data_IF_628495436141
#
_entry.id   IF_628495436141
#
_cell.length_a   1.000
_cell.length_b   1.000
_cell.length_c   1.000
_cell.angle_alpha   90.00
_cell.angle_beta   90.00
_cell.angle_gamma   90.00
#
_symmetry.space_group_name_H-M   'P 1'
#
loop_
_entity.id
_entity.type
_entity.pdbx_description
1 polymer ?
#
# COMPACT_ATOMS: atom_id res chain seq x y z
N UNK A 1 -25.76 13.08 8.25
CA UNK A 1 -26.19 11.37 7.63
C UNK A 1 -26.02 11.12 9.01
N UNK A 2 -26.21 9.83 9.43
CA UNK A 2 -26.31 9.00 10.45
C UNK A 2 -25.32 7.66 10.73
N UNK A 3 -24.52 7.37 11.52
CA UNK A 3 -24.04 6.25 11.73
C UNK A 3 -23.55 5.99 13.14
N UNK A 4 -23.80 4.42 13.54
CA UNK A 4 -23.47 3.81 14.37
C UNK A 4 -22.05 4.44 15.16
N UNK A 5 -21.54 4.70 16.18
CA UNK A 5 -20.28 4.65 16.70
C UNK A 5 -19.38 3.77 16.20
N UNK A 6 -19.82 2.79 16.03
CA UNK A 6 -18.90 1.18 16.31
C UNK A 6 -18.73 0.94 14.66
N UNK A 7 -17.88 1.95 13.95
CA UNK A 7 -17.42 2.32 13.44
C UNK A 7 -16.41 3.92 12.82
N UNK A 8 -17.37 4.57 14.11
CA UNK A 8 -16.89 6.13 13.74
C UNK A 8 -15.60 6.39 14.35
N UNK A 9 -14.71 6.99 13.63
CA UNK A 9 -13.06 7.03 14.71
C UNK A 9 -12.89 8.71 14.73
N UNK A 10 -12.42 9.15 15.87
CA UNK A 10 -11.60 10.69 15.83
C UNK A 10 -10.82 10.62 14.97
N UNK A 11 -10.83 12.12 14.24
CA UNK A 11 -9.76 12.81 13.16
C UNK A 11 -8.78 13.22 14.40
N UNK A 12 -7.55 13.28 13.84
CA UNK A 12 -6.74 14.29 14.27
C UNK A 12 -7.08 15.75 14.27
N UNK A 13 -7.18 16.88 14.78
CA UNK A 13 -7.50 18.33 14.84
C UNK A 13 -6.41 19.25 14.22
N UNK A 14 -7.10 19.65 13.35
CA UNK A 14 -6.45 20.60 11.97
C UNK A 14 -6.55 19.48 10.72
N UNK A 15 -6.18 18.13 10.76
CA UNK A 15 -6.41 18.26 9.43
C UNK A 15 -8.00 17.80 8.99
N UNK A 16 -8.05 18.05 7.45
CA UNK A 16 -9.09 18.06 6.72
C UNK A 16 -9.46 16.87 6.24
N UNK A 17 -10.76 16.97 6.42
CA UNK A 17 -11.61 15.29 5.79
C UNK A 17 -11.14 14.62 4.62
N UNK A 18 -10.90 15.43 3.56
CA UNK A 18 -10.02 15.26 1.88
C UNK A 18 -8.50 14.82 2.48
N UNK A 19 -7.87 14.82 3.16
CA UNK A 19 -6.66 14.50 4.06
C UNK A 19 -7.22 13.08 4.73
N UNK A 20 -8.17 13.04 5.48
CA UNK A 20 -8.58 12.07 6.40
C UNK A 20 -8.95 10.54 5.96
N UNK A 21 -9.66 10.99 4.43
CA UNK A 21 -10.58 9.85 3.51
C UNK A 21 -9.66 9.00 3.21
N UNK A 22 -8.52 9.19 2.97
CA UNK A 22 -7.63 8.06 1.89
C UNK A 22 -7.23 7.02 3.35
N UNK A 23 -6.79 8.05 4.37
CA UNK A 23 -6.31 7.11 5.65
C UNK A 23 -7.34 5.81 5.81
N UNK A 24 -8.56 6.22 5.86
CA UNK A 24 -9.80 5.68 6.30
C UNK A 24 -10.01 4.35 5.74
N UNK A 25 -9.52 4.12 4.31
CA UNK A 25 -9.63 3.08 3.63
C UNK A 25 -8.08 2.46 3.04
N UNK A 26 -7.11 3.11 2.60
CA UNK A 26 -5.84 3.22 1.29
C UNK A 26 -5.03 2.89 2.68
N UNK A 27 -4.93 3.54 3.70
CA UNK A 27 -4.15 3.91 4.91
C UNK A 27 -4.61 2.78 5.70
N UNK A 28 -5.57 1.81 6.36
CA UNK A 28 -6.31 1.07 7.30
C UNK A 28 -5.72 -0.42 6.49
N UNK A 29 -6.07 -0.80 4.83
CA UNK A 29 -5.19 -1.87 4.97
C UNK A 29 -4.14 -1.93 4.93
N UNK A 30 -2.92 -0.70 4.38
CA UNK A 30 -1.51 -0.77 3.88
C UNK A 30 -1.18 -0.99 5.74
N UNK A 31 -1.94 -0.32 6.52
CA UNK A 31 -0.93 -0.54 8.07
C UNK A 31 -1.41 -1.84 8.21
N UNK A 32 -2.64 -2.42 7.86
CA UNK A 32 -2.84 -4.18 8.26
C UNK A 32 -2.18 -4.80 7.49
N UNK A 33 -2.03 -4.44 6.56
CA UNK A 33 -0.36 -5.28 5.45
C UNK A 33 0.54 -5.54 6.23
N UNK A 34 1.35 -4.11 6.78
CA UNK A 34 2.36 -3.97 7.10
C UNK A 34 2.86 -4.64 8.14
N UNK A 35 1.53 -4.42 9.25
CA UNK A 35 1.53 -5.28 10.44
C UNK A 35 1.91 -7.18 10.52
N UNK A 36 1.41 -7.66 9.34
CA UNK A 36 1.32 -8.80 8.55
C UNK A 36 2.55 -8.67 8.06
N UNK A 37 3.77 -7.96 7.97
CA UNK A 37 5.14 -8.15 7.12
C UNK A 37 6.39 -8.21 9.19
N UNK A 38 5.53 -7.85 10.33
CA UNK A 38 5.99 -8.37 11.50
C UNK A 38 7.09 -6.84 11.41
N UNK A 39 8.48 -7.41 11.91
CA UNK A 39 9.27 -6.41 11.61
C UNK A 39 10.48 -6.16 11.17
N UNK A 40 10.11 -6.68 9.56
CA UNK A 40 10.72 -6.73 8.61
C UNK A 40 10.91 -5.15 7.93
N UNK A 41 12.81 -5.44 8.19
CA UNK A 41 13.68 -3.92 7.90
C UNK A 41 13.56 -3.29 6.97
N UNK A 42 13.81 -4.82 5.24
CA UNK A 42 13.67 -4.23 3.55
C UNK A 42 12.06 -5.10 3.41
N UNK A 43 11.64 -3.81 3.12
CA UNK A 43 10.07 -3.83 2.90
C UNK A 43 9.57 -3.64 1.46
N UNK A 44 9.03 -5.05 0.21
CA UNK A 44 9.35 -4.71 -0.93
C UNK A 44 7.58 -4.04 -0.86
N UNK A 45 7.12 -2.94 -1.91
CA UNK A 45 5.85 -2.51 -2.01
C UNK A 45 5.49 -2.75 -3.87
N UNK A 46 4.61 -3.63 -3.55
CA UNK A 46 4.57 -3.91 -5.25
C UNK A 46 3.29 -3.54 -5.77
N UNK A 47 2.82 -2.48 -6.80
CA UNK A 47 2.09 -1.43 -7.04
C UNK A 47 1.88 -0.05 -6.17
N UNK A 48 2.47 0.61 -6.66
CA UNK A 48 3.16 2.16 -5.84
C UNK A 48 1.69 3.30 -6.30
N UNK A 49 0.69 3.15 -5.28
CA UNK A 49 -0.35 3.92 -5.40
C UNK A 49 -1.23 4.56 -4.49
N UNK A 50 -2.32 4.73 -3.98
CA UNK A 50 -3.10 5.12 -2.60
C UNK A 50 -2.44 4.36 -1.44
N UNK A 51 -2.84 3.08 -1.42
CA UNK A 51 -2.24 2.05 0.12
C UNK A 51 -0.63 2.47 0.08
N UNK A 52 -0.24 2.32 -0.71
CA UNK A 52 1.62 2.07 -0.93
C UNK A 52 2.38 3.32 -0.78
N UNK A 53 1.80 4.52 -0.98
CA UNK A 53 2.25 6.06 -0.32
C UNK A 53 2.09 6.03 1.21
N UNK A 54 0.84 5.96 1.45
CA UNK A 54 0.40 6.15 3.12
C UNK A 54 1.55 5.16 3.55
N UNK A 55 1.18 3.92 3.50
CA UNK A 55 1.91 2.85 4.59
C UNK A 55 3.25 3.32 4.12
N UNK A 56 4.05 3.43 2.77
CA UNK A 56 5.82 4.00 3.28
C UNK A 56 6.22 5.11 3.85
N UNK A 57 5.57 5.81 3.54
CA UNK A 57 5.43 6.91 4.91
C UNK A 57 5.87 6.66 6.55
N UNK A 58 4.60 5.59 6.91
CA UNK A 58 4.60 4.69 8.22
C UNK A 58 5.79 3.96 8.27
N UNK A 59 6.28 3.29 7.31
CA UNK A 59 7.13 2.20 7.35
C UNK A 59 8.77 3.11 7.25
N UNK A 60 9.38 4.31 6.85
CA UNK A 60 9.76 4.90 6.62
C UNK A 60 10.40 5.58 8.05
N UNK A 61 9.45 6.12 8.38
CA UNK A 61 8.93 6.49 10.22
C UNK A 61 9.49 5.58 10.97
N UNK A 62 8.91 4.02 10.88
CA UNK A 62 9.38 2.84 11.79
C UNK A 62 10.63 2.77 11.38
N UNK A 63 11.66 3.32 10.51
CA UNK A 63 13.21 3.03 10.02
C UNK A 63 13.54 2.13 8.94
N UNK A 64 12.21 1.68 8.58
CA UNK A 64 12.41 0.51 7.21
C UNK A 64 12.93 1.09 6.56
N UNK A 65 13.43 -0.23 5.68
CA UNK A 65 14.25 0.50 4.31
C UNK A 65 13.31 -0.13 3.22
N UNK A 66 12.03 1.01 2.39
CA UNK A 66 11.53 0.43 1.46
C UNK A 66 11.66 0.54 -0.19
N UNK A 67 11.40 -0.76 -0.91
CA UNK A 67 11.10 -0.71 -2.06
C UNK A 67 10.20 -1.21 -2.81
N UNK A 68 10.03 0.24 -3.55
CA UNK A 68 8.60 0.00 -4.96
C UNK A 68 8.73 -0.37 -6.30
N UNK A 69 7.67 -1.53 -6.00
CA UNK A 69 8.02 -2.12 -7.82
C UNK A 69 6.60 -1.35 -8.34
N UNK A 70 6.87 -0.70 -9.81
CA UNK A 70 5.79 0.17 -10.45
C UNK A 70 5.34 -1.11 -11.30
N UNK A 71 4.99 -1.00 -11.85
CA UNK A 71 4.52 -1.36 -13.37
C UNK A 71 5.62 -1.01 -13.98
N UNK A 72 5.93 -1.40 -15.13
CA UNK A 72 7.27 -1.87 -15.81
C UNK A 72 7.17 -0.42 -16.80
N UNK A 73 8.28 0.25 -16.96
CA UNK A 73 8.21 1.52 -17.69
C UNK A 73 7.93 2.67 -17.29
N UNK A 74 6.90 2.41 -16.06
CA UNK A 74 6.37 3.59 -14.88
C UNK A 74 7.07 4.87 -14.56
N UNK A 75 7.79 5.32 -15.57
CA UNK A 75 8.44 6.65 -14.67
C UNK A 75 8.09 7.79 -13.82
N UNK A 76 6.35 7.98 -13.71
CA UNK A 76 6.01 8.84 -12.87
C UNK A 76 5.38 7.68 -11.51
N UNK A 77 5.06 6.72 -11.53
CA UNK A 77 4.90 6.05 -10.14
C UNK A 77 6.39 6.05 -9.43
N UNK A 78 7.39 5.52 -10.21
CA UNK A 78 9.01 5.54 -9.86
C UNK A 78 9.33 6.67 -9.44
N UNK A 79 9.07 7.88 -9.63
CA UNK A 79 9.33 9.25 -9.65
C UNK A 79 8.56 9.91 -8.45
N UNK A 80 7.24 9.67 -8.22
CA UNK A 80 6.16 9.42 -7.09
C UNK A 80 6.74 8.90 -5.67
N UNK A 81 7.03 7.37 -5.97
CA UNK A 81 8.16 6.30 -5.01
C UNK A 81 9.05 7.26 -4.16
N UNK A 82 10.18 7.90 -4.76
CA UNK A 82 11.52 8.07 -4.78
C UNK A 82 11.19 9.42 -3.91
N UNK A 83 10.08 10.33 -4.21
CA UNK A 83 9.97 11.69 -3.48
C UNK A 83 9.00 11.31 -1.98
N UNK A 84 8.06 10.28 -2.25
CA UNK A 84 8.20 9.91 -0.86
C UNK A 84 9.40 8.77 0.07
N UNK A 85 10.12 9.34 -0.53
CA UNK A 85 11.62 8.69 0.35
C UNK A 85 11.90 7.12 0.42
N UNK A 86 11.37 6.14 -0.86
CA UNK A 86 11.42 4.93 -0.76
C UNK A 86 13.20 4.95 -1.49
N UNK A 87 13.68 3.88 -0.66
CA UNK A 87 15.28 3.49 -1.00
C UNK A 87 15.52 3.28 -2.55
N UNK A 88 14.60 2.32 -2.98
CA UNK A 88 14.77 2.07 -4.78
C UNK A 88 13.42 2.05 -5.09
N UNK A 89 13.14 2.58 -6.27
CA UNK A 89 11.92 1.98 -7.20
C UNK A 89 12.27 1.77 -8.62
N UNK A 90 11.58 0.93 -9.21
CA UNK A 90 12.09 0.32 -10.03
C UNK A 90 10.71 -0.52 -10.71
N UNK A 91 10.76 -1.46 -11.87
CA UNK A 91 9.79 -1.83 -12.56
C UNK A 91 9.68 -3.37 -11.93
N UNK A 92 8.27 -3.69 -11.78
CA UNK A 92 7.96 -5.37 -11.14
C UNK A 92 8.89 -6.50 -11.63
N UNK A 93 9.17 -6.69 -12.97
CA UNK A 93 10.10 -7.62 -13.76
C UNK A 93 11.60 -7.06 -13.27
N UNK A 94 11.42 -5.78 -12.95
CA UNK A 94 13.31 -6.04 -12.24
C UNK A 94 13.55 -7.04 -11.21
N UNK A 95 14.82 -7.14 -10.84
CA UNK A 95 15.20 -7.69 -9.67
C UNK A 95 15.07 -7.28 -8.79
N UNK A 96 14.39 -7.76 -7.28
CA UNK A 96 14.91 -6.83 -6.42
C UNK A 96 16.76 -6.27 -5.87
N UNK A 97 16.94 -5.32 -5.75
CA UNK A 97 18.76 -4.97 -5.65
C UNK A 97 19.26 -5.64 -4.70
N UNK A 98 18.61 -6.11 -3.55
CA UNK A 98 18.76 -6.96 -2.55
C UNK A 98 17.44 -8.07 -2.33
N UNK A 99 17.97 -8.68 -1.24
CA UNK A 99 17.15 -9.62 -0.56
C UNK A 99 16.06 -9.02 -0.01
N UNK A 100 14.95 -8.93 0.18
CA UNK A 100 14.06 -8.28 1.03
C UNK A 100 13.31 -9.41 2.69
N UNK A 101 12.79 -8.93 3.71
CA UNK A 101 12.28 -9.58 4.58
C UNK A 101 10.80 -9.87 4.75
N UNK A 102 10.58 -8.47 3.83
CA UNK A 102 8.86 -9.29 3.21
C UNK A 102 8.26 -8.19 1.95
N UNK A 103 7.54 -8.52 1.69
CA UNK A 103 6.40 -7.99 0.62
C UNK A 103 4.89 -7.95 0.29
N UNK A 104 4.26 -6.34 0.69
CA UNK A 104 3.08 -6.44 0.20
C UNK A 104 2.99 -5.91 -1.24
N UNK A 105 1.37 -6.64 -1.65
CA UNK A 105 1.25 -6.15 -3.07
C UNK A 105 -0.29 -5.91 -3.26
N UNK A 106 -0.22 -4.64 -3.72
CA UNK A 106 -1.28 -4.03 -3.76
C UNK A 106 -2.24 -3.69 -5.70
N UNK A 107 -0.67 -4.35 -6.00
CA UNK A 107 -1.17 -4.43 -7.71
C UNK A 107 -2.24 -5.88 -7.62
N UNK A 108 -3.44 -5.45 -8.46
CA UNK A 108 -4.35 -7.06 -9.16
C UNK A 108 -3.72 -7.57 -9.89
N UNK A 109 -2.60 -8.19 -9.60
CA UNK A 109 -1.97 -9.37 -10.65
C UNK A 109 -0.94 -10.28 -9.74
N UNK A 110 -1.65 -11.49 -10.19
CA UNK A 110 -1.28 -12.83 -9.25
C UNK A 110 0.45 -13.48 -10.06
N UNK A 111 1.02 -12.90 -10.80
CA UNK A 111 2.16 -12.97 -11.35
C UNK A 111 3.03 -12.15 -10.66
N UNK A 112 2.59 -11.11 -9.81
CA UNK A 112 3.60 -10.83 -8.87
C UNK A 112 4.26 -11.77 -7.39
N UNK A 113 2.92 -12.35 -7.26
CA UNK A 113 3.25 -13.63 -5.90
C UNK A 113 4.27 -13.93 -6.15
N UNK A 114 4.59 -14.83 -7.14
CA UNK A 114 5.98 -15.76 -7.54
C UNK A 114 7.06 -15.28 -7.83
N UNK A 115 6.79 -13.80 -8.17
CA UNK A 115 7.94 -12.64 -8.38
C UNK A 115 8.01 -12.19 -6.68
N UNK A 116 7.19 -11.84 -6.02
CA UNK A 116 7.25 -11.40 -4.26
C UNK A 116 8.26 -12.35 -3.52
N UNK A 117 7.65 -13.74 -3.74
CA UNK A 117 8.14 -15.22 -2.96
C UNK A 117 9.79 -15.43 -3.31
N UNK A 118 10.04 -15.14 -4.96
CA UNK A 118 11.44 -14.71 -5.04
C UNK A 118 12.41 -14.07 -4.64
N UNK A 119 11.72 -12.53 -4.02
CA UNK A 119 12.56 -11.78 -3.77
C UNK A 119 13.24 -11.67 -2.15
N UNK A 120 11.78 -12.37 -1.38
CA UNK A 120 11.83 -12.30 0.19
C UNK A 120 13.19 -13.59 0.56
N UNK A 121 13.60 -13.31 1.48
CA UNK A 121 14.74 -14.60 1.95
C UNK A 121 13.73 -15.57 2.60
N UNK A 122 14.56 -16.56 3.06
CA UNK A 122 13.76 -17.52 3.97
C UNK A 122 12.78 -17.50 5.14
N UNK A 123 11.95 -17.49 5.79
CA UNK A 123 11.27 -16.83 6.80
C UNK A 123 10.42 -15.76 6.27
N UNK A 124 10.37 -14.90 5.10
CA UNK A 124 10.20 -13.91 4.65
C UNK A 124 8.36 -14.12 4.38
N UNK A 125 7.86 -12.79 4.17
CA UNK A 125 6.29 -12.67 3.91
C UNK A 125 6.32 -12.37 2.96
N UNK A 126 4.88 -12.61 1.81
CA UNK A 126 4.52 -12.00 1.33
C UNK A 126 2.93 -11.51 0.81
N UNK A 127 2.45 -10.50 1.66
CA UNK A 127 1.23 -10.00 1.77
C UNK A 127 0.37 -9.65 0.48
N UNK A 128 -0.58 -9.99 -0.11
CA UNK A 128 -1.77 -9.82 -0.64
C UNK A 128 -2.71 -8.77 -0.28
N UNK A 129 -2.94 -7.59 -0.50
CA UNK A 129 -3.63 -6.72 0.18
C UNK A 129 -4.73 -6.21 -0.84
N UNK A 130 -4.32 -6.69 -2.36
CA UNK A 130 -5.36 -5.94 -3.13
C UNK A 130 -7.04 -6.57 -2.79
N UNK A 131 -8.20 -6.08 -3.12
CA UNK A 131 -9.54 -6.88 -2.78
C UNK A 131 -10.08 -7.42 -4.10
N UNK A 132 -8.67 -7.43 -5.29
CA UNK A 132 -8.97 -8.32 -6.31
C UNK A 132 -8.04 -8.76 -7.05
N UNK A 133 -7.47 -9.06 -7.13
CA UNK A 133 -6.50 -9.55 -8.57
C UNK A 133 -6.47 -10.55 -9.90
N UNK A 134 -6.39 -10.70 -10.68
CA UNK A 134 -5.79 -12.24 -11.66
C UNK A 134 -5.96 -13.36 -11.15
N UNK A 135 -5.78 -14.44 -11.99
CA UNK A 135 -5.56 -15.36 -10.85
C UNK A 135 -3.87 -15.97 -10.68
N UNK A 136 -3.34 -16.64 -9.27
CA UNK A 136 -2.18 -16.77 -9.00
C UNK A 136 -1.61 -17.82 -9.71
N UNK A 137 -0.78 -17.97 -10.95
CA UNK A 137 -0.02 -18.43 -11.22
C UNK A 137 0.54 -19.79 -10.69
N UNK A 138 0.31 -21.25 -11.20
CA UNK A 138 1.48 -22.42 -10.71
C UNK A 138 2.59 -21.77 -10.61
N UNK A 139 3.53 -22.47 -9.05
CA UNK A 139 4.56 -21.70 -9.18
C UNK A 139 5.66 -22.62 -8.48
N UNK A 140 6.80 -23.31 -8.64
CA UNK A 140 7.66 -24.15 -7.84
C UNK A 140 7.46 -24.27 -6.48
N UNK A 141 7.57 -25.30 -5.71
CA UNK A 141 6.91 -25.09 -4.10
C UNK A 141 8.65 -24.97 -3.83
N UNK A 142 10.21 -24.87 -4.48
CA UNK A 142 11.05 -24.44 -3.94
C UNK A 142 11.22 -22.76 -3.63
N UNK A 143 10.50 -21.99 -4.14
CA UNK A 143 9.77 -20.68 -4.03
C UNK A 143 8.74 -19.91 -2.37
N UNK A 144 9.03 -21.14 -1.81
CA UNK A 144 7.97 -21.32 -0.80
C UNK A 144 8.68 -22.26 0.56
N UNK A 145 9.18 -23.34 0.30
CA UNK A 145 9.03 -24.28 1.59
C UNK A 145 10.66 -23.88 2.56
N UNK A 146 11.16 -22.47 2.22
CA UNK A 146 11.91 -22.43 3.11
C UNK A 146 11.20 -21.31 4.03
N UNK A 147 9.90 -21.35 4.78
CA UNK A 147 9.49 -21.31 5.91
C UNK A 147 8.86 -19.79 5.26
N UNK A 148 8.97 -19.50 3.72
CA UNK A 148 8.08 -18.26 3.25
C UNK A 148 6.75 -18.48 3.25
N UNK A 149 5.98 -17.16 4.19
CA UNK A 149 4.60 -17.27 4.03
C UNK A 149 3.92 -16.54 3.33
N UNK A 150 3.05 -16.89 2.36
CA UNK A 150 1.85 -16.40 1.95
C UNK A 150 1.04 -16.25 2.30
N UNK A 151 0.05 -15.05 2.38
CA UNK A 151 -0.58 -14.30 3.53
C UNK A 151 -1.45 -13.58 2.21
N UNK A 152 -2.78 -13.59 2.48
CA UNK A 152 -3.75 -12.54 2.18
C UNK A 152 -4.77 -11.72 3.16
N UNK A 153 -5.01 -10.36 3.27
CA UNK A 153 -5.52 -9.80 4.23
C UNK A 153 -6.92 -8.84 3.78
N UNK A 154 -8.37 -9.38 3.69
CA UNK A 154 -9.39 -8.77 3.27
C UNK A 154 -9.73 -7.62 4.04
N UNK A 155 -10.09 -7.78 5.68
CA UNK A 155 -11.05 -7.12 6.08
C UNK A 155 -10.48 -6.22 7.40
N UNK A 156 -10.62 -5.07 7.54
CA UNK A 156 -10.34 -4.18 8.65
C UNK A 156 -11.04 -4.41 10.29
N UNK A 157 -9.89 -4.46 11.46
CA UNK A 157 -10.93 -4.28 12.76
C UNK A 157 -10.25 -2.76 12.97
N UNK A 158 -11.43 -2.84 14.50
CA UNK A 158 -11.46 -1.32 15.00
C UNK A 158 -9.88 -1.11 15.90
N UNK A 159 -9.09 -2.18 15.73
CA UNK A 159 -7.83 -1.85 16.41
C UNK A 159 -7.22 -1.67 15.41
N UNK A 160 -6.73 -1.47 14.20
CA UNK A 160 -6.45 -0.93 13.06
C UNK A 160 -6.47 0.62 12.91
N UNK A 161 -7.50 0.68 13.20
CA UNK A 161 -7.45 3.01 12.94
C UNK A 161 -7.53 3.14 14.60
N UNK A 162 -7.72 2.23 15.32
CA UNK A 162 -7.64 3.16 17.09
C UNK A 162 -5.88 2.63 16.89
N UNK A 163 -4.94 2.26 16.45
CA UNK A 163 -3.57 1.99 16.18
C UNK A 163 -2.98 3.02 14.77
N UNK A 164 -3.29 3.07 13.94
CA UNK A 164 -3.40 4.06 12.59
C UNK A 164 -3.53 5.51 12.75
N UNK A 165 -4.50 5.68 13.16
CA UNK A 165 -4.60 7.03 12.66
C UNK A 165 -4.03 7.68 14.03
N UNK A 166 -3.57 7.82 15.03
CA UNK A 166 -2.68 8.37 15.97
C UNK A 166 -1.20 8.21 15.17
N UNK A 167 -0.68 7.20 14.69
CA UNK A 167 0.43 7.08 14.70
C UNK A 167 0.81 7.61 12.80
N UNK A 168 -0.28 7.72 12.24
CA UNK A 168 -0.66 8.67 10.86
C UNK A 168 0.30 10.16 11.31
N UNK A 169 -0.61 10.55 12.04
CA UNK A 169 -0.52 11.66 12.73
C UNK A 169 0.72 12.00 13.72
N UNK A 170 1.18 10.90 14.19
CA UNK A 170 3.17 10.81 14.70
C UNK A 170 3.95 10.81 13.83
N UNK A 171 4.00 10.25 12.94
CA UNK A 171 4.69 9.74 11.57
C UNK A 171 4.66 10.82 10.78
N UNK A 172 3.53 12.32 10.55
CA UNK A 172 3.74 13.44 9.62
C UNK A 172 2.36 12.83 8.15
N UNK A 173 2.42 11.64 8.03
CA UNK A 173 1.64 10.84 7.16
C UNK A 173 0.74 12.12 6.52
N UNK A 174 1.34 12.06 4.95
CA UNK A 174 0.59 13.81 4.13
C UNK A 174 -0.08 12.69 3.01
N UNK A 175 -1.21 12.76 2.54
CA UNK A 175 -1.92 11.51 1.75
C UNK A 175 -1.52 12.53 0.71
N UNK A 176 -1.59 12.34 -1.08
CA UNK A 176 -1.30 13.11 -1.86
C UNK A 176 -2.57 12.64 -2.40
N UNK A 177 -3.51 13.59 -2.76
CA UNK A 177 -5.02 13.89 -2.92
C UNK A 177 -4.74 14.27 -4.42
N UNK A 178 -5.96 14.15 -5.16
CA UNK A 178 -6.70 14.66 -6.28
C UNK A 178 -8.06 15.36 -5.76
N UNK A 179 -8.67 16.21 -5.81
CA UNK A 179 -9.72 16.67 -5.14
C UNK A 179 -10.70 17.06 -6.19
N UNK A 180 -11.88 15.90 -6.80
CA UNK A 180 -12.76 16.78 -7.73
C UNK A 180 -14.33 17.25 -6.85
N UNK A 181 -14.95 17.79 -7.00
CA UNK A 181 -16.36 17.83 -6.91
C UNK A 181 -17.08 16.71 -7.05
N UNK A 182 -18.02 16.63 -5.95
CA UNK A 182 -19.07 14.86 -6.21
C UNK A 182 -19.54 15.15 -7.82
N UNK A 183 -20.15 16.35 -8.44
CA UNK A 183 -20.41 16.19 -9.70
C UNK A 183 -19.73 15.42 -10.81
N UNK A 184 -18.49 15.70 -10.36
CA UNK A 184 -17.34 15.31 -11.43
C UNK A 184 -17.13 13.64 -11.11
N UNK A 185 -17.34 12.91 -10.48
CA UNK A 185 -17.15 11.91 -10.06
C UNK A 185 -17.01 10.75 -10.91
N UNK A 186 -17.47 10.76 -12.26
CA UNK A 186 -16.86 10.08 -13.31
C UNK A 186 -15.44 10.73 -14.29
N UNK A 187 -15.25 11.95 -13.72
CA UNK A 187 -14.38 12.59 -14.74
C UNK A 187 -12.88 11.61 -13.71
N UNK A 188 -13.26 11.82 -12.19
CA UNK A 188 -12.16 11.23 -11.38
C UNK A 188 -12.29 9.22 -11.89
N UNK A 189 -13.36 8.78 -12.01
CA UNK A 189 -13.22 7.27 -12.14
C UNK A 189 -12.53 6.83 -13.87
N UNK A 190 -12.57 7.97 -14.51
CA UNK A 190 -11.76 8.28 -15.67
C UNK A 190 -10.23 8.34 -15.80
N UNK A 191 -10.13 9.02 -14.75
CA UNK A 191 -8.82 9.49 -14.60
C UNK A 191 -7.70 8.58 -13.77
N UNK A 192 -8.55 8.34 -12.69
CA UNK A 192 -8.26 7.08 -12.22
C UNK A 192 -8.06 5.27 -13.26
N UNK A 193 -8.57 5.24 -13.26
CA UNK A 193 -8.68 4.10 -15.07
C UNK A 193 -7.49 4.58 -16.24
N UNK A 194 -7.62 5.74 -16.43
CA UNK A 194 -6.05 6.35 -17.38
C UNK A 194 -5.01 6.17 -16.93
N UNK A 195 -4.94 6.30 -15.22
CA UNK A 195 -3.35 6.21 -14.40
C UNK A 195 -3.07 7.96 -14.75
N UNK A 196 -3.92 8.56 -14.65
CA UNK A 196 -3.32 10.03 -14.96
C UNK A 196 -3.44 10.50 -13.08
N UNK A 197 -3.47 9.73 -11.84
CA UNK A 197 -3.57 10.25 -10.77
C UNK A 197 -2.29 9.66 -9.89
N UNK A 198 -1.64 10.25 -9.27
CA UNK A 198 -0.96 9.91 -8.29
C UNK A 198 -1.23 9.68 -6.81
N UNK A 199 -1.18 8.95 -6.00
CA UNK A 199 -1.70 8.81 -5.02
C UNK A 199 -3.70 8.33 -4.95
N UNK A 200 -4.42 9.77 -4.39
CA UNK A 200 -5.73 9.16 -4.10
C UNK A 200 -6.78 9.91 -4.77
N UNK A 201 -7.89 9.95 -5.31
CA UNK A 201 -8.54 10.67 -6.13
C UNK A 201 -9.97 10.66 -4.45
N UNK A 202 -10.10 12.10 -4.33
CA UNK A 202 -11.12 12.29 -3.54
C UNK A 202 -12.13 13.38 -3.84
N UNK A 203 -13.52 12.81 -3.31
CA UNK A 203 -14.74 13.36 -3.41
C UNK A 203 -14.93 14.94 -2.51
N UNK A 204 -15.28 15.67 -3.01
CA UNK A 204 -15.73 16.94 -1.93
C UNK A 204 -17.46 17.23 -2.19
N UNK A 205 -18.11 17.32 -1.32
CA UNK A 205 -19.49 17.27 -1.01
C UNK A 205 -20.05 18.24 0.16
#
# INVERSE_FOLDING_TARGET
TLADPRYCFPLAPGQSDAQAAPLLCAGLIGYRALRMCGDAERLGLYGFGSSAHLVAQIALYQGRRVFAFTRDRDTASQGFARRVGVEWAGGSSAPAPEVLDAAIIFAPVGELVPAALRAVGPGGSVVCAGIHMSEIPAFPYEILWEERQLRSVANLTRADGEELLPLAAEAGVEAVITTYPLVEANQALDDLRTGKLEGSAVLTV
#
